data_IF_540900558241
#
_entry.id   IF_540900558241
#
_cell.length_a   1.000
_cell.length_b   1.000
_cell.length_c   1.000
_cell.angle_alpha   90.00
_cell.angle_beta   90.00
_cell.angle_gamma   90.00
#
_symmetry.space_group_name_H-M   'P 1'
#
loop_
_entity.id
_entity.type
_entity.pdbx_description
1 polymer ?
#
# COMPACT_ATOMS: atom_id res chain seq x y z
N UNK A 1 -59.24 4.41 31.01
CA UNK A 1 -57.75 4.46 31.72
C UNK A 1 -56.94 3.07 30.57
N UNK A 2 -56.30 3.49 29.16
CA UNK A 2 -56.40 2.12 28.17
C UNK A 2 -54.42 2.53 28.83
N UNK A 3 -54.49 0.80 28.66
CA UNK A 3 -52.97 0.66 28.55
C UNK A 3 -52.27 0.61 27.59
N UNK A 4 -51.68 1.26 27.26
CA UNK A 4 -50.58 1.24 26.43
C UNK A 4 -49.36 0.22 26.62
N UNK A 5 -49.26 -0.90 25.64
CA UNK A 5 -48.57 -1.71 25.56
C UNK A 5 -47.52 -1.27 24.72
N UNK A 6 -46.76 -1.03 25.14
CA UNK A 6 -45.30 -0.44 24.27
C UNK A 6 -44.51 -1.72 23.99
N UNK A 7 -44.98 -1.61 22.60
CA UNK A 7 -44.10 -3.13 21.85
C UNK A 7 -42.57 -2.89 21.55
N UNK A 8 -41.95 -3.58 22.39
CA UNK A 8 -40.97 -3.80 22.19
C UNK A 8 -39.97 -4.61 21.24
N UNK A 9 -38.94 -3.56 20.41
CA UNK A 9 -38.90 -3.60 18.85
C UNK A 9 -37.52 -4.82 19.03
N UNK A 10 -37.84 -6.02 18.84
CA UNK A 10 -36.73 -7.02 18.66
C UNK A 10 -35.46 -7.10 17.57
N UNK A 11 -34.69 -6.87 17.70
CA UNK A 11 -33.21 -7.04 17.13
C UNK A 11 -33.61 -7.72 15.80
N UNK A 12 -33.80 -7.32 14.71
CA UNK A 12 -33.84 -7.82 13.31
C UNK A 12 -32.83 -8.93 12.97
N UNK A 13 -32.97 -9.96 12.75
CA UNK A 13 -32.04 -10.93 12.21
C UNK A 13 -31.18 -11.03 10.72
N UNK A 14 -29.73 -10.43 10.90
CA UNK A 14 -29.21 -10.62 10.08
C UNK A 14 -29.23 -11.19 8.91
N UNK A 15 -29.54 -11.08 7.60
CA UNK A 15 -29.38 -11.81 6.45
C UNK A 15 -28.32 -12.47 6.21
N UNK A 16 -28.48 -13.53 5.58
CA UNK A 16 -27.66 -14.18 5.07
C UNK A 16 -26.20 -13.93 4.46
N UNK A 17 -26.49 -12.32 3.29
CA UNK A 17 -25.49 -11.94 3.26
C UNK A 17 -24.53 -11.09 4.03
N UNK A 18 -25.13 -9.85 4.75
CA UNK A 18 -24.21 -9.34 5.66
C UNK A 18 -23.95 -10.32 6.55
N UNK A 19 -24.48 -11.43 7.40
CA UNK A 19 -23.36 -12.63 7.80
C UNK A 19 -21.89 -13.41 6.78
N UNK A 20 -22.45 -13.40 5.79
CA UNK A 20 -21.42 -13.64 5.13
C UNK A 20 -20.46 -12.48 4.69
N UNK A 21 -20.88 -11.25 4.47
CA UNK A 21 -19.81 -9.94 5.15
C UNK A 21 -18.84 -9.69 5.77
N UNK A 22 -19.81 -9.74 7.40
CA UNK A 22 -18.61 -9.64 8.59
C UNK A 22 -17.92 -11.08 8.46
N UNK A 23 -18.26 -12.12 8.15
CA UNK A 23 -17.34 -13.55 8.27
C UNK A 23 -16.06 -13.18 7.20
N UNK A 24 -16.22 -12.73 6.06
CA UNK A 24 -14.95 -12.19 4.98
C UNK A 24 -14.41 -11.05 5.80
N UNK A 25 -15.41 -9.98 5.80
CA UNK A 25 -14.24 -9.32 7.18
C UNK A 25 -13.09 -9.52 8.13
N UNK A 26 -13.75 -10.39 9.04
CA UNK A 26 -12.99 -11.03 10.24
C UNK A 26 -11.81 -12.21 9.42
N UNK A 27 -11.91 -12.76 8.37
CA UNK A 27 -10.96 -13.09 8.06
C UNK A 27 -10.04 -12.64 7.41
N UNK A 28 -10.04 -11.16 6.77
CA UNK A 28 -9.38 -11.04 5.83
C UNK A 28 -8.84 -9.91 6.69
N UNK A 29 -8.95 -9.49 7.63
CA UNK A 29 -8.10 -8.93 9.43
C UNK A 29 -7.79 -10.10 10.45
N UNK A 30 -7.56 -10.81 10.26
CA UNK A 30 -6.75 -12.04 10.58
C UNK A 30 -5.86 -12.31 9.75
N UNK A 31 -6.01 -12.66 8.43
CA UNK A 31 -5.09 -12.88 7.19
C UNK A 31 -4.11 -11.75 7.33
N UNK A 32 -4.78 -10.48 7.62
CA UNK A 32 -3.56 -9.14 7.62
C UNK A 32 -2.48 -9.36 8.58
N UNK A 33 -3.12 -9.74 9.99
CA UNK A 33 -2.84 -10.12 11.08
C UNK A 33 -1.44 -11.47 11.06
N UNK A 34 -2.31 -12.42 10.61
CA UNK A 34 -1.47 -13.40 10.19
C UNK A 34 0.25 -13.15 9.21
N UNK A 35 -0.54 -12.39 8.52
CA UNK A 35 0.57 -11.80 7.48
C UNK A 35 1.60 -11.16 8.04
N UNK A 36 1.42 -9.93 8.87
CA UNK A 36 2.27 -9.12 9.35
C UNK A 36 3.34 -10.07 10.63
N UNK A 37 2.93 -11.00 11.46
CA UNK A 37 3.43 -11.50 12.20
C UNK A 37 4.26 -13.01 11.24
N UNK A 38 3.92 -13.97 10.76
CA UNK A 38 4.50 -14.60 9.92
C UNK A 38 4.57 -14.50 8.48
N UNK A 39 4.81 -13.41 7.78
CA UNK A 39 5.14 -13.19 6.24
C UNK A 39 4.52 -14.17 5.57
N UNK A 40 4.71 -13.77 4.24
CA UNK A 40 4.29 -14.19 2.99
C UNK A 40 3.84 -15.86 2.61
N UNK A 41 4.61 -16.68 3.47
CA UNK A 41 4.31 -17.87 3.26
C UNK A 41 3.56 -18.65 4.44
N UNK A 42 3.36 -17.79 5.82
CA UNK A 42 2.33 -17.76 6.61
C UNK A 42 1.20 -17.57 6.72
N UNK A 43 0.26 -17.13 5.46
CA UNK A 43 -0.66 -16.54 4.67
C UNK A 43 -1.04 -17.85 3.52
N UNK A 44 -1.51 -18.59 4.12
CA UNK A 44 -2.19 -19.73 3.96
C UNK A 44 -3.86 -20.49 4.40
N UNK A 45 -4.37 -20.86 3.48
CA UNK A 45 -6.04 -21.17 3.91
C UNK A 45 -5.93 -21.87 4.84
N UNK A 46 -5.50 -23.06 5.04
CA UNK A 46 -4.93 -24.07 6.19
C UNK A 46 -5.00 -23.10 7.94
N UNK A 47 -3.22 -21.99 7.87
CA UNK A 47 -3.34 -21.67 9.03
C UNK A 47 -4.20 -20.68 9.40
N UNK A 48 -5.27 -19.81 8.10
CA UNK A 48 -6.33 -18.81 8.61
C UNK A 48 -7.03 -19.45 9.17
N UNK A 49 -7.74 -20.67 8.54
CA UNK A 49 -8.51 -21.94 8.91
C UNK A 49 -8.70 -22.27 10.93
N UNK A 50 -6.89 -22.38 11.07
CA UNK A 50 -6.28 -22.56 12.45
C UNK A 50 -6.44 -21.50 13.46
N UNK A 51 -5.82 -20.31 12.79
CA UNK A 51 -6.46 -18.71 13.27
C UNK A 51 -7.78 -18.84 13.97
N UNK A 52 -8.47 -18.91 12.86
CA UNK A 52 -10.23 -18.51 12.88
C UNK A 52 -10.74 -19.87 13.65
N UNK A 53 -10.28 -20.51 14.19
CA UNK A 53 -10.86 -22.22 14.75
C UNK A 53 -11.82 -22.46 13.65
N UNK A 54 -11.81 -22.77 12.15
CA UNK A 54 -12.53 -22.67 11.24
C UNK A 54 -12.13 -24.32 10.52
N UNK A 55 -12.78 -25.13 10.04
CA UNK A 55 -12.15 -25.38 8.47
C UNK A 55 -12.03 -24.98 7.18
N UNK A 56 -10.82 -25.48 6.84
CA UNK A 56 -10.50 -24.53 5.64
C UNK A 56 -11.50 -24.11 4.53
N UNK A 57 -12.47 -25.23 4.31
CA UNK A 57 -13.44 -25.47 3.24
C UNK A 57 -14.54 -24.14 3.70
N UNK A 58 -14.75 -23.91 4.95
CA UNK A 58 -15.57 -22.54 5.60
C UNK A 58 -14.81 -21.12 4.58
N UNK A 59 -13.90 -20.93 4.62
CA UNK A 59 -13.03 -20.00 3.93
C UNK A 59 -12.82 -20.02 2.51
N UNK A 60 -13.32 -21.37 1.71
CA UNK A 60 -13.36 -21.28 0.15
C UNK A 60 -14.74 -21.01 0.02
N UNK A 61 -15.64 -21.19 1.05
CA UNK A 61 -17.04 -20.55 0.57
C UNK A 61 -17.22 -19.24 0.75
N UNK A 62 -16.46 -18.54 1.57
CA UNK A 62 -16.29 -17.10 1.52
C UNK A 62 -15.17 -16.04 0.57
N UNK A 63 -14.17 -17.24 -0.17
CA UNK A 63 -13.69 -16.60 -1.13
C UNK A 63 -13.80 -17.87 -2.47
N UNK A 64 -13.74 -17.35 -2.99
CA UNK A 64 -13.39 -17.76 -4.53
C UNK A 64 -11.99 -19.04 -4.93
N UNK A 65 -11.52 -18.60 -4.23
CA UNK A 65 -10.07 -18.83 -4.19
C UNK A 65 -8.92 -18.11 -3.47
N UNK A 66 -7.59 -18.71 -2.95
CA UNK A 66 -6.69 -17.39 -2.66
C UNK A 66 -6.65 -16.06 -2.76
N UNK A 67 -6.73 -15.98 -4.02
CA UNK A 67 -6.13 -14.79 -4.74
C UNK A 67 -7.16 -13.79 -4.75
N UNK A 68 -8.77 -13.73 -4.20
CA UNK A 68 -9.83 -13.25 -4.20
C UNK A 68 -9.46 -13.22 -2.75
N UNK A 69 -8.92 -14.16 -1.56
CA UNK A 69 -8.85 -13.58 -0.63
C UNK A 69 -7.38 -12.40 -0.08
N UNK A 70 -6.25 -12.75 -0.88
CA UNK A 70 -5.27 -11.67 -0.82
C UNK A 70 -5.33 -10.26 -1.58
N UNK A 71 -6.54 -10.39 -2.68
CA UNK A 71 -6.90 -8.75 -3.11
C UNK A 71 -7.58 -8.11 -1.78
N UNK A 72 -8.07 -8.88 -1.07
CA UNK A 72 -9.07 -8.38 -0.26
C UNK A 72 -8.42 -8.05 1.01
N UNK A 73 -7.48 -8.68 1.34
CA UNK A 73 -6.25 -8.35 2.38
C UNK A 73 -5.65 -6.65 1.92
N UNK A 74 -5.25 -7.02 0.64
CA UNK A 74 -4.59 -5.84 0.05
C UNK A 74 -5.75 -4.90 0.46
N UNK A 75 -6.94 -4.81 -0.12
CA UNK A 75 -8.04 -3.75 -0.13
C UNK A 75 -8.22 -3.54 1.51
N UNK A 76 -8.10 -4.18 2.51
CA UNK A 76 -8.16 -3.88 4.21
C UNK A 76 -6.85 -2.99 4.32
N UNK A 77 -5.53 -3.43 3.78
CA UNK A 77 -4.11 -2.47 3.79
C UNK A 77 -4.61 -0.96 3.66
N UNK A 78 -5.39 -0.74 2.32
CA UNK A 78 -5.05 0.33 1.93
C UNK A 78 -6.29 1.12 3.05
N UNK A 79 -7.53 0.25 3.34
CA UNK A 79 -8.31 0.94 4.18
C UNK A 79 -7.68 1.69 5.55
N UNK A 80 -7.00 0.65 6.33
CA UNK A 80 -5.61 1.24 7.36
C UNK A 80 -5.44 2.47 6.79
N UNK A 81 -4.50 2.51 5.34
CA UNK A 81 -3.95 3.40 5.19
C UNK A 81 -4.84 4.69 4.90
N UNK A 82 -6.18 4.58 4.18
CA UNK A 82 -6.52 5.97 3.93
C UNK A 82 -7.28 5.97 5.95
N UNK A 83 -7.56 5.43 6.99
CA UNK A 83 -7.69 5.85 8.13
C UNK A 83 -6.82 6.58 8.76
N UNK A 84 -5.62 6.32 8.85
CA UNK A 84 -4.29 7.31 9.28
C UNK A 84 -3.87 8.22 8.18
N UNK A 85 -4.32 8.14 7.03
CA UNK A 85 -4.46 9.98 6.47
C UNK A 85 -5.30 10.36 7.01
N UNK A 86 -6.69 10.03 6.78
CA UNK A 86 -7.56 10.61 8.09
C UNK A 86 -8.23 11.63 6.82
N UNK A 87 -9.07 12.70 7.30
CA UNK A 87 -9.63 14.13 6.67
C UNK A 87 -8.47 15.27 5.46
N UNK A 88 -8.67 15.68 4.57
CA UNK A 88 -7.94 16.42 4.12
C UNK A 88 -8.94 17.61 4.46
N UNK A 89 -7.98 18.92 4.94
CA UNK A 89 -8.48 19.88 5.03
C UNK A 89 -8.66 20.20 3.97
N UNK A 90 -9.66 21.80 3.39
CA UNK A 90 -9.49 22.18 2.50
C UNK A 90 -8.56 22.91 1.98
N UNK A 91 -7.60 23.84 2.82
CA UNK A 91 -7.01 24.92 2.66
C UNK A 91 -5.90 23.97 2.87
N UNK A 92 -5.34 22.97 2.80
CA UNK A 92 -4.20 22.47 3.04
C UNK A 92 -3.92 22.32 1.33
N UNK A 93 -2.68 22.14 1.61
CA UNK A 93 -1.57 22.40 0.46
C UNK A 93 -2.05 21.10 -0.32
N UNK A 94 -2.51 20.78 -1.59
CA UNK A 94 -2.38 19.45 -2.21
C UNK A 94 -0.62 19.03 -2.01
N UNK A 95 0.13 19.34 -2.37
CA UNK A 95 1.50 18.42 -2.06
C UNK A 95 1.60 17.81 -0.88
N UNK A 96 0.99 18.69 0.26
CA UNK A 96 0.97 17.69 1.86
C UNK A 96 0.23 16.59 1.94
N UNK A 97 -1.01 16.70 1.36
CA UNK A 97 -1.91 15.95 0.98
C UNK A 97 -1.18 14.54 0.20
N UNK A 98 -0.38 14.69 -1.08
CA UNK A 98 0.49 13.56 -1.56
C UNK A 98 1.55 13.14 -0.65
N UNK A 99 2.26 13.81 -0.19
CA UNK A 99 3.40 13.33 0.36
C UNK A 99 2.57 12.71 1.72
N UNK A 100 1.99 13.23 2.39
CA UNK A 100 0.96 12.37 3.35
C UNK A 100 0.51 11.01 2.93
N UNK A 101 0.08 10.74 1.63
CA UNK A 101 -0.41 9.81 1.28
C UNK A 101 1.12 8.76 0.71
N UNK A 102 1.94 9.33 -0.25
CA UNK A 102 3.46 8.81 -0.03
C UNK A 102 3.96 8.02 1.12
N UNK A 103 3.91 8.90 2.54
CA UNK A 103 4.25 8.60 3.39
C UNK A 103 3.65 7.11 4.35
N UNK A 104 2.64 7.49 4.07
CA UNK A 104 1.23 5.77 4.48
C UNK A 104 2.01 5.05 3.39
N UNK A 105 2.11 4.84 2.17
CA UNK A 105 2.22 4.05 1.26
C UNK A 105 3.79 3.06 1.89
N UNK A 106 4.73 4.05 1.96
CA UNK A 106 6.08 3.72 2.51
C UNK A 106 5.85 2.74 3.64
N UNK A 107 5.15 3.72 4.59
CA UNK A 107 5.28 2.73 5.97
C UNK A 107 4.62 1.54 5.95
N UNK A 108 3.73 1.09 5.06
CA UNK A 108 3.01 0.38 4.83
C UNK A 108 3.92 -1.10 4.56
N UNK A 109 4.72 -0.50 3.75
CA UNK A 109 5.82 -1.48 2.63
C UNK A 109 6.81 -2.11 3.97
N UNK A 110 7.33 -0.83 4.95
CA UNK A 110 8.25 -1.14 5.76
C UNK A 110 7.41 -1.95 7.01
N UNK A 111 6.46 -1.59 7.33
CA UNK A 111 5.54 -2.64 8.99
C UNK A 111 4.91 -4.09 8.16
N UNK A 112 4.50 -3.64 6.96
CA UNK A 112 4.27 -5.66 6.45
C UNK A 112 4.52 -5.33 5.43
N UNK A 113 5.72 -5.68 5.17
CA UNK A 113 6.79 -6.13 3.74
C UNK A 113 5.91 -7.07 2.68
N UNK A 114 5.43 -8.11 3.37
CA UNK A 114 4.81 -9.64 2.72
C UNK A 114 3.44 -9.21 2.59
N UNK A 115 2.75 -8.54 2.68
CA UNK A 115 1.22 -7.84 2.17
C UNK A 115 1.91 -6.88 0.91
N UNK A 116 2.87 -5.68 1.20
CA UNK A 116 3.20 -5.12 -0.11
C UNK A 116 3.79 -5.40 -1.16
N UNK A 117 4.52 -6.51 -0.51
CA UNK A 117 5.45 -7.57 -1.64
C UNK A 117 4.57 -8.11 -2.26
N UNK A 118 3.19 -8.77 -2.09
CA UNK A 118 2.40 -9.82 -3.15
C UNK A 118 1.40 -8.74 -3.59
N UNK A 119 1.38 -7.50 -2.71
CA UNK A 119 -0.43 -6.44 -3.96
C UNK A 119 0.51 -5.27 -4.31
N UNK A 120 1.77 -4.81 -4.35
CA UNK A 120 1.57 -3.71 -5.16
C UNK A 120 1.59 -3.62 -6.49
N UNK A 121 2.19 -4.35 -7.09
CA UNK A 121 1.51 -4.23 -8.84
C UNK A 121 0.21 -4.98 -9.08
N UNK A 122 -0.75 -4.57 -7.88
CA UNK A 122 -1.77 -5.37 -8.37
C UNK A 122 -3.16 -4.21 -8.21
N UNK A 123 -3.95 -4.78 -8.84
CA UNK A 123 -5.48 -3.87 -8.50
C UNK A 123 -6.62 -4.78 -7.73
N UNK A 124 -6.98 -4.24 -7.16
CA UNK A 124 -8.33 -4.88 -6.02
C UNK A 124 -9.37 -4.84 -6.07
N UNK A 125 -9.82 -3.68 -7.44
CA UNK A 125 -11.53 -3.17 -7.34
C UNK A 125 -11.87 -3.15 -6.31
N UNK A 126 -11.26 -2.81 -5.27
CA UNK A 126 -12.22 -3.17 -3.57
C UNK A 126 -12.80 -1.47 -3.75
N UNK A 127 -13.49 -1.47 -2.47
CA UNK A 127 -14.06 0.19 -2.15
C UNK A 127 -12.71 1.10 -1.47
N UNK A 128 -11.86 0.03 -0.87
CA UNK A 128 -10.80 1.17 -0.48
C UNK A 128 -9.37 1.66 -1.88
N UNK A 129 -9.65 1.00 -1.95
CA UNK A 129 -8.67 1.35 -3.43
C UNK A 129 -9.26 2.09 -4.30
N UNK A 130 -11.01 2.23 -4.44
CA UNK A 130 -11.42 3.46 -5.53
C UNK A 130 -11.27 4.54 -4.51
N UNK A 131 -11.34 4.57 -3.36
CA UNK A 131 -11.37 5.68 -2.12
C UNK A 131 -10.61 6.10 -2.47
N UNK A 132 -9.08 5.62 -2.39
CA UNK A 132 -7.75 6.07 -2.31
C UNK A 132 -7.43 6.44 -4.07
N UNK A 133 -8.06 6.16 -5.46
CA UNK A 133 -7.83 6.35 -6.52
C UNK A 133 -8.19 8.05 -6.63
N UNK A 134 -9.91 8.19 -5.88
CA UNK A 134 -10.63 9.01 -5.80
C UNK A 134 -10.05 10.41 -5.23
N UNK A 135 -9.13 9.91 -4.12
CA UNK A 135 -8.65 11.22 -3.12
C UNK A 135 -7.70 11.72 -3.54
N UNK A 136 -6.50 10.74 -4.68
CA UNK A 136 -5.67 11.13 -5.57
C UNK A 136 -6.18 12.05 -6.35
N UNK A 137 -6.98 11.69 -7.27
CA UNK A 137 -7.36 12.03 -8.78
C UNK A 137 -8.00 13.64 -8.15
N UNK A 138 -8.81 14.06 -7.11
CA UNK A 138 -8.92 15.17 -6.26
C UNK A 138 -8.24 16.01 -5.65
N UNK A 139 -6.88 15.52 -5.26
CA UNK A 139 -6.20 16.15 -4.96
C UNK A 139 -5.24 16.51 -5.80
N UNK A 140 -4.99 16.28 -6.87
CA UNK A 140 -4.17 16.25 -7.94
C UNK A 140 -4.74 17.32 -8.89
N UNK A 141 -6.61 17.20 -9.16
CA UNK A 141 -7.38 18.48 -9.88
C UNK A 141 -7.15 19.89 -8.88
N UNK A 142 -7.00 19.91 -7.57
CA UNK A 142 -7.14 21.17 -6.68
C UNK A 142 -5.69 21.59 -7.28
N UNK A 143 -4.87 21.34 -7.91
CA UNK A 143 -3.36 21.74 -8.83
C UNK A 143 -3.23 22.73 -9.55
N UNK A 144 -4.70 22.56 -10.31
CA UNK A 144 -5.18 23.47 -11.52
C UNK A 144 -4.80 23.04 -12.80
N UNK A 145 -4.18 21.25 -12.71
CA UNK A 145 -3.74 20.65 -13.86
C UNK A 145 -5.48 20.41 -14.45
N UNK A 146 -4.89 20.02 -16.02
CA UNK A 146 -6.20 19.77 -17.03
C UNK A 146 -6.35 18.52 -16.58
N UNK A 147 -7.71 17.88 -17.38
CA UNK A 147 -8.19 16.79 -16.58
C UNK A 147 -7.00 15.28 -17.51
N UNK A 148 -6.26 15.90 -18.22
CA UNK A 148 -5.58 14.36 -18.98
C UNK A 148 -4.23 14.61 -18.08
N UNK A 149 -3.61 15.96 -17.26
CA UNK A 149 -2.48 15.88 -17.11
C UNK A 149 -2.44 15.27 -15.76
N UNK A 150 -4.31 15.49 -14.70
CA UNK A 150 -4.44 15.27 -13.77
C UNK A 150 -4.14 13.54 -13.69
N UNK A 151 -4.46 12.50 -14.76
CA UNK A 151 -5.08 11.40 -14.81
C UNK A 151 -3.64 10.80 -14.64
N UNK A 152 -2.50 11.70 -15.80
CA UNK A 152 -0.50 11.50 -16.05
C UNK A 152 -0.58 11.52 -14.84
N UNK A 153 -0.44 12.60 -14.61
CA UNK A 153 0.49 12.55 -12.97
C UNK A 153 -0.04 11.69 -11.60
N UNK A 154 -1.21 11.33 -11.76
CA UNK A 154 -2.20 10.59 -10.78
C UNK A 154 -1.25 9.10 -10.97
N UNK A 155 -1.13 8.35 -12.10
CA UNK A 155 -0.41 7.04 -12.35
C UNK A 155 1.08 7.35 -12.09
N UNK A 156 1.55 8.21 -12.53
CA UNK A 156 2.88 8.71 -12.47
C UNK A 156 3.17 8.42 -10.84
N UNK A 157 2.58 9.32 -10.19
CA UNK A 157 2.54 9.29 -8.76
C UNK A 157 2.25 7.83 -7.76
N UNK A 158 1.31 7.08 -8.04
CA UNK A 158 0.60 5.95 -7.76
C UNK A 158 1.47 4.71 -8.72
N UNK A 159 2.16 4.58 -9.05
CA UNK A 159 3.09 3.53 -9.91
C UNK A 159 4.77 3.75 -9.39
N UNK A 160 4.88 4.67 -9.29
CA UNK A 160 5.99 4.98 -8.86
C UNK A 160 6.47 4.96 -7.01
N UNK A 161 5.59 5.49 -6.64
CA UNK A 161 5.39 5.13 -5.24
C UNK A 161 5.26 4.08 -4.97
N UNK A 162 3.87 3.12 -5.31
CA UNK A 162 3.78 1.87 -4.98
C UNK A 162 5.02 0.94 -5.24
N UNK A 163 5.60 0.94 -6.79
CA UNK A 163 7.08 0.35 -7.82
C UNK A 163 8.01 0.20 -6.32
N UNK A 164 8.25 1.49 -6.20
CA UNK A 164 9.70 2.15 -5.36
C UNK A 164 9.63 1.51 -3.54
N UNK A 165 8.51 1.39 -2.96
CA UNK A 165 7.92 0.79 -2.10
C UNK A 165 7.96 -0.31 -1.75
N UNK A 166 7.72 -0.98 -3.17
CA UNK A 166 7.11 -2.46 -3.30
C UNK A 166 8.75 -2.98 -3.63
N UNK A 167 9.23 -2.58 -4.35
CA UNK A 167 11.16 -2.97 -4.33
C UNK A 167 11.73 -3.49 -2.60
N UNK A 168 11.09 -2.15 -2.11
CA UNK A 168 11.69 -2.18 -0.68
C UNK A 168 11.35 -3.94 0.34
N UNK A 169 9.43 -3.72 0.03
CA UNK A 169 9.31 -4.08 0.71
C UNK A 169 9.62 -6.32 0.15
N UNK A 170 9.44 -6.55 -0.98
CA UNK A 170 10.12 -7.47 -1.97
C UNK A 170 11.48 -8.21 -0.95
N UNK A 171 12.38 -7.09 -0.64
CA UNK A 171 13.67 -7.09 -0.29
C UNK A 171 13.71 -7.62 1.00
N UNK A 172 12.75 -6.97 1.67
CA UNK A 172 12.37 -7.63 2.74
C UNK A 172 11.97 -8.38 3.26
N UNK A 173 11.40 -9.17 2.23
CA UNK A 173 10.55 -10.59 2.56
C UNK A 173 11.99 -11.50 1.70
N UNK A 174 13.05 -11.37 1.10
CA UNK A 174 14.00 -12.72 1.26
C UNK A 174 14.45 -13.20 2.41
N UNK A 175 15.87 -14.56 1.99
CA UNK A 175 16.38 -15.03 3.08
C UNK A 175 17.09 -13.81 3.79
N UNK A 176 17.74 -14.08 4.85
CA UNK A 176 18.19 -12.99 5.75
C UNK A 176 19.51 -12.80 4.99
N UNK A 177 20.42 -14.52 4.51
CA UNK A 177 21.64 -14.15 4.28
C UNK A 177 21.56 -13.53 3.05
N UNK A 178 20.22 -13.89 1.81
CA UNK A 178 20.50 -12.96 0.51
C UNK A 178 20.82 -11.30 1.08
N UNK A 179 19.88 -10.91 2.05
CA UNK A 179 19.55 -9.69 2.09
C UNK A 179 20.74 -8.88 2.71
N UNK A 180 21.57 -9.30 3.13
CA UNK A 180 22.91 -9.38 3.67
C UNK A 180 23.61 -9.13 2.56
N UNK A 181 23.95 -9.99 1.82
CA UNK A 181 24.62 -10.26 0.68
C UNK A 181 24.04 -8.94 -0.36
N UNK A 182 23.03 -8.66 -1.05
CA UNK A 182 22.55 -7.41 -1.28
C UNK A 182 22.60 -5.89 -0.71
N UNK A 183 23.05 -6.22 0.73
CA UNK A 183 22.85 -4.71 1.38
C UNK A 183 24.66 -4.24 0.84
N UNK A 184 25.51 -5.45 1.70
CA UNK A 184 26.78 -4.88 1.24
C UNK A 184 27.11 -4.83 -0.31
N UNK A 185 26.58 -5.64 -1.10
CA UNK A 185 26.79 -5.51 -2.79
C UNK A 185 27.12 -3.87 -3.39
N UNK A 186 26.38 -3.20 -3.79
CA UNK A 186 26.92 -1.61 -3.58
C UNK A 186 28.07 -1.54 -3.08
N UNK A 187 28.95 -1.65 -1.44
CA UNK A 187 30.30 -1.55 -1.63
C UNK A 187 30.65 -2.54 -1.57
N UNK A 188 30.68 -3.52 -1.99
CA UNK A 188 31.44 -5.11 -2.18
C UNK A 188 31.81 -4.73 -3.84
N UNK A 189 30.62 -4.40 -4.81
CA UNK A 189 31.19 -4.28 -6.30
C UNK A 189 31.65 -2.76 -6.35
N UNK A 190 31.10 -2.05 -6.28
CA UNK A 190 31.24 -0.53 -6.94
C UNK A 190 32.13 0.05 -6.10
N UNK A 191 32.87 0.01 -4.94
CA UNK A 191 33.76 0.32 -4.54
C UNK A 191 35.43 -0.25 -4.68
N UNK A 192 34.96 -1.78 -5.79
CA UNK A 192 36.45 -2.11 -5.99
C UNK A 192 36.75 -1.65 -7.88
N UNK A 193 35.92 -0.68 -8.15
CA UNK A 193 35.91 -0.64 -9.28
C UNK A 193 37.51 -0.30 -9.41
N UNK A 194 37.72 -0.68 -11.08
CA UNK A 194 39.01 -0.15 -11.42
C UNK A 194 39.33 1.40 -11.56
N UNK A 195 40.51 1.90 -11.01
CA UNK A 195 40.24 3.53 -11.32
C UNK A 195 40.36 3.99 -13.15
N UNK A 196 41.09 3.16 -13.64
CA UNK A 196 41.09 3.50 -15.18
C UNK A 196 39.70 3.34 -16.04
N UNK A 197 38.95 2.63 -15.46
CA UNK A 197 38.21 2.16 -16.18
C UNK A 197 36.45 2.47 -16.00
N UNK A 198 36.27 3.21 -15.10
CA UNK A 198 35.33 3.74 -14.42
C UNK A 198 35.30 5.26 -13.32
N UNK A 199 36.17 5.47 -14.28
CA UNK A 199 36.83 7.52 -13.50
C UNK A 199 35.48 7.90 -13.02
N UNK A 200 34.43 7.65 -13.50
CA UNK A 200 33.26 8.99 -13.09
C UNK A 200 32.34 7.78 -11.74
N UNK A 201 32.60 6.68 -11.91
CA UNK A 201 31.98 6.20 -10.87
C UNK A 201 32.85 6.35 -9.56
N UNK A 202 33.63 6.33 -9.57
CA UNK A 202 35.10 5.82 -8.94
C UNK A 202 34.83 7.44 -8.13
N UNK A 203 34.91 8.42 -8.96
CA UNK A 203 34.57 9.74 -8.50
C UNK A 203 33.55 10.24 -7.36
N UNK A 204 32.03 8.94 -7.65
CA UNK A 204 31.29 9.35 -6.54
C UNK A 204 30.88 8.12 -5.67
N UNK A 205 31.83 7.60 -5.43
CA UNK A 205 31.26 6.35 -5.01
C UNK A 205 31.09 6.00 -3.76
N UNK A 206 31.44 6.65 -2.39
CA UNK A 206 30.89 7.38 -1.25
C UNK A 206 29.83 7.31 -1.29
N UNK A 207 28.80 8.81 -2.21
CA UNK A 207 27.82 8.78 -2.42
C UNK A 207 27.18 7.92 -2.51
N UNK A 208 27.16 6.85 -3.72
CA UNK A 208 26.78 5.62 -4.32
C UNK A 208 26.58 4.70 -3.91
N UNK A 209 27.28 4.30 -2.86
CA UNK A 209 26.86 3.55 -1.75
C UNK A 209 26.19 3.92 -0.21
N UNK A 210 26.32 5.08 -0.05
CA UNK A 210 25.73 5.17 1.33
C UNK A 210 23.94 6.16 1.26
N UNK A 211 23.51 5.94 -0.29
CA UNK A 211 22.21 6.42 -0.35
C UNK A 211 21.66 5.56 -0.18
N UNK A 212 20.33 5.81 0.58
CA UNK A 212 19.25 5.11 1.13
C UNK A 212 18.28 4.99 0.39
N UNK A 213 16.94 3.72 0.64
CA UNK A 213 16.26 3.79 0.00
C UNK A 213 14.42 4.71 0.01
N UNK A 214 14.55 5.11 1.09
CA UNK A 214 13.74 6.04 1.44
C UNK A 214 14.20 7.94 1.37
N UNK A 215 15.11 7.89 0.76
CA UNK A 215 15.49 9.02 0.49
C UNK A 215 15.08 9.00 -1.03
N UNK A 216 15.49 7.68 -2.24
CA UNK A 216 15.38 7.91 -3.32
C UNK A 216 13.72 7.85 -3.36
N UNK A 217 12.78 7.25 -2.44
CA UNK A 217 11.51 7.51 -2.47
C UNK A 217 10.99 9.10 -2.58
N UNK A 218 11.28 9.55 -1.51
CA UNK A 218 11.13 10.53 -1.21
C UNK A 218 11.72 11.84 -1.93
N UNK A 219 13.02 12.16 -2.61
CA UNK A 219 13.25 12.25 -4.67
C UNK A 219 12.51 12.41 -5.43
N UNK A 220 11.97 11.10 -5.76
CA UNK A 220 10.72 10.80 -6.60
C UNK A 220 9.66 11.03 -6.43
N UNK A 221 9.18 11.30 -5.10
CA UNK A 221 8.10 11.78 -4.58
C UNK A 221 7.85 13.46 -5.28
N UNK A 222 8.38 14.09 -4.55
CA UNK A 222 9.10 15.26 -5.01
C UNK A 222 9.25 15.97 -6.41
N UNK A 223 10.56 14.79 -7.11
CA UNK A 223 10.09 15.25 -8.72
C UNK A 223 8.74 15.25 -8.89
N UNK A 224 8.13 14.46 -8.95
CA UNK A 224 6.03 14.13 -9.14
C UNK A 224 5.77 15.51 -9.35
N UNK A 225 5.50 15.62 -7.73
CA UNK A 225 5.14 16.77 -7.34
C UNK A 225 5.61 18.34 -8.02
N UNK A 226 6.70 18.67 -7.99
CA UNK A 226 7.71 19.56 -8.82
C UNK A 226 7.08 20.12 -10.11
N UNK A 227 7.48 18.57 -10.88
CA UNK A 227 6.53 18.72 -12.31
C UNK A 227 5.26 19.25 -12.50
N UNK A 228 4.07 18.40 -11.66
CA UNK A 228 3.34 18.47 -11.91
C UNK A 228 2.86 20.35 -11.49
N UNK A 229 3.32 20.60 -10.46
CA UNK A 229 3.20 22.22 -10.35
C UNK A 229 4.13 23.07 -11.31
N UNK A 230 4.87 22.55 -12.03
CA UNK A 230 5.68 23.47 -13.17
C UNK A 230 4.62 23.77 -13.98
N UNK A 231 3.88 22.27 -14.29
CA UNK A 231 2.72 22.46 -16.02
C UNK A 231 0.39 22.80 -15.38
N UNK A 232 1.42 22.78 -14.01
CA UNK A 232 -0.26 23.90 -13.62
C UNK A 232 0.27 25.41 -13.71
N UNK A 233 1.30 26.09 -13.67
CA UNK A 233 1.64 26.86 -13.91
C UNK A 233 1.60 27.85 -15.35
N UNK A 234 1.98 26.70 -16.25
CA UNK A 234 2.09 26.80 -17.52
C UNK A 234 0.58 26.75 -18.47
N UNK A 235 -0.26 26.33 -17.80
CA UNK A 235 -1.43 26.35 -18.09
C UNK A 235 -2.51 26.94 -17.55
N UNK A 236 -2.10 27.91 -16.64
CA UNK A 236 -2.66 29.12 -15.80
C UNK A 236 -2.81 30.78 -16.37
#
# INVERSE_FOLDING_TARGET
MAKDTARATTPGRATRRERKGLQQEAAVKAAFELAQRDGAAGLTMRRLGEELKVDATTLYRLFRDKDELLLAVYDHATAVELAEIGEVPEDEHWQDTLRRIADRIWVTAVRSPAIAALTFARTTGGPAERRMVELILETFARSGLSREATVRYYRAFADATLGLAGQVAVLATLDPEIQAKDAASWTRIYAHLPDGEYPTARAHITELTSIDRRTIYDLVVGAVLAAAERESAESA
#
